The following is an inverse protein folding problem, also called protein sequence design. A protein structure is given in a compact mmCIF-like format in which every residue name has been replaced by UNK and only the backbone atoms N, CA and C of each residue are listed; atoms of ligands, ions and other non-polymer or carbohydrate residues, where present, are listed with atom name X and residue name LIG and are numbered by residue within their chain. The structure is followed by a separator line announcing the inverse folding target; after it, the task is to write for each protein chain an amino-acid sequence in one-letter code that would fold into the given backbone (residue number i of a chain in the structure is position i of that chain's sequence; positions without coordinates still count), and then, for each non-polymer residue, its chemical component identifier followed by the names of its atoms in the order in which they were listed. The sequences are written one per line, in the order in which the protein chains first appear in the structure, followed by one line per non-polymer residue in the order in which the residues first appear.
data_IF_051711664003
#
_entry.id   IF_051711664003
#
_cell.length_a   1.000
_cell.length_b   1.000
_cell.length_c   1.000
_cell.angle_alpha   90.00
_cell.angle_beta   90.00
_cell.angle_gamma   90.00
#
_symmetry.space_group_name_H-M   'P 1'
#
loop_
_entity.id
_entity.type
_entity.pdbx_description
1 polymer ?
#
# COMPACT_ATOMS: atom_id res chain seq x y z
N UNK A 1 -8.96 -6.44 39.85
CA UNK A 1 -8.17 -6.75 38.97
C UNK A 1 -7.66 -5.76 38.28
N UNK A 2 -6.50 -5.00 38.33
CA UNK A 2 -5.84 -3.76 37.73
C UNK A 2 -6.15 -3.67 36.18
N UNK A 3 -6.84 -2.69 35.92
CA UNK A 3 -6.91 -2.19 34.36
C UNK A 3 -5.67 -1.80 33.83
N UNK A 4 -4.93 -3.13 33.33
CA UNK A 4 -3.91 -2.03 32.23
C UNK A 4 -4.38 -1.30 31.48
N UNK A 5 -3.69 -0.06 31.90
CA UNK A 5 -4.06 1.20 30.90
C UNK A 5 -3.14 1.12 29.55
N UNK A 6 -3.63 0.87 28.50
CA UNK A 6 -2.62 1.57 27.43
C UNK A 6 -2.06 3.09 27.53
N UNK A 7 -0.63 2.86 27.19
CA UNK A 7 0.31 4.03 27.36
C UNK A 7 -0.02 4.78 25.68
N UNK A 8 -0.19 6.11 25.76
CA UNK A 8 -0.44 6.66 24.52
C UNK A 8 1.17 6.46 23.92
N UNK A 9 1.28 6.99 22.73
CA UNK A 9 2.59 7.24 21.54
C UNK A 9 2.44 7.90 21.88
N UNK A 10 3.84 9.10 22.05
CA UNK A 10 4.43 9.99 21.67
C UNK A 10 3.68 10.78 20.15
N UNK A 11 3.70 11.77 19.86
CA UNK A 11 3.30 12.51 18.84
C UNK A 11 4.08 12.80 17.86
N UNK A 12 4.42 11.88 16.56
CA UNK A 12 5.43 11.58 15.73
C UNK A 12 4.75 11.59 14.19
N UNK A 13 4.88 12.31 13.91
CA UNK A 13 4.74 12.53 11.95
C UNK A 13 5.59 12.02 11.03
N UNK A 14 5.41 10.74 10.71
CA UNK A 14 5.94 10.25 9.79
C UNK A 14 7.25 10.88 9.08
N UNK A 15 8.29 10.86 8.75
CA UNK A 15 8.89 11.58 7.70
C UNK A 15 8.19 11.30 6.32
N UNK A 16 8.20 10.80 6.27
CA UNK A 16 7.63 10.18 4.61
C UNK A 16 6.21 10.89 4.37
N UNK A 17 5.39 11.17 5.22
CA UNK A 17 4.40 11.82 5.33
C UNK A 17 4.64 13.86 5.18
N UNK A 18 5.52 14.26 5.66
CA UNK A 18 6.21 15.21 5.81
C UNK A 18 6.92 15.31 4.64
N UNK A 19 7.18 14.52 3.94
CA UNK A 19 8.06 14.49 2.60
C UNK A 19 6.96 14.40 1.62
N UNK A 20 5.79 14.38 1.46
CA UNK A 20 4.98 13.87 0.72
C UNK A 20 4.95 15.23 -0.19
N UNK A 21 4.64 16.12 0.16
CA UNK A 21 4.97 17.64 -0.37
C UNK A 21 5.72 17.99 -1.18
N UNK A 22 7.27 17.16 -1.27
CA UNK A 22 7.99 17.96 -1.63
C UNK A 22 8.15 17.79 -3.08
N UNK A 23 6.97 16.18 -3.07
CA UNK A 23 6.95 15.55 -5.07
C UNK A 23 5.48 16.08 -5.47
N UNK A 24 4.95 16.48 -4.74
CA UNK A 24 4.27 17.66 -5.28
C UNK A 24 4.26 18.48 -6.65
N UNK A 25 3.74 18.72 -7.65
CA UNK A 25 3.60 19.78 -8.51
C UNK A 25 2.65 19.64 -9.04
N UNK A 26 2.45 21.37 -9.75
CA UNK A 26 1.08 21.79 -10.41
C UNK A 26 1.31 21.75 -11.92
N UNK A 27 2.62 21.67 -12.45
CA UNK A 27 2.78 21.27 -14.01
C UNK A 27 2.67 19.48 -14.18
N UNK A 28 2.33 19.08 -15.28
CA UNK A 28 2.75 18.19 -15.65
C UNK A 28 3.61 17.33 -16.19
N UNK A 29 4.42 18.36 -16.10
CA UNK A 29 5.71 17.34 -16.56
C UNK A 29 6.76 16.18 -16.05
N UNK A 30 6.56 15.45 -15.95
CA UNK A 30 6.89 13.95 -15.02
C UNK A 30 8.18 13.83 -15.95
N UNK A 31 9.32 14.46 -16.88
CA UNK A 31 10.44 13.89 -17.14
C UNK A 31 11.45 13.43 -16.36
N UNK A 32 11.84 12.49 -17.11
CA UNK A 32 12.88 11.63 -16.22
C UNK A 32 13.61 12.69 -16.66
N UNK A 33 14.25 12.08 -15.21
CA UNK A 33 15.08 13.36 -14.23
C UNK A 33 16.61 12.46 -13.91
N UNK A 34 18.09 12.70 -13.63
CA UNK A 34 18.87 12.11 -13.13
C UNK A 34 18.70 12.19 -11.58
N UNK A 35 18.76 10.77 -11.44
CA UNK A 35 18.85 10.73 -9.55
C UNK A 35 19.60 11.75 -8.78
N UNK A 36 20.41 12.21 -9.24
CA UNK A 36 21.22 13.84 -8.88
C UNK A 36 20.33 15.02 -8.85
N UNK A 37 19.58 14.59 -9.89
CA UNK A 37 18.44 16.19 -9.45
C UNK A 37 17.59 15.84 -9.04
N UNK A 38 16.86 14.35 -8.51
CA UNK A 38 15.80 14.32 -7.70
C UNK A 38 16.66 14.30 -6.07
N UNK A 39 17.72 13.88 -5.97
CA UNK A 39 18.21 13.94 -4.85
C UNK A 39 17.98 15.66 -3.96
N UNK A 40 18.11 16.85 -5.06
CA UNK A 40 17.68 18.28 -5.06
C UNK A 40 16.56 18.46 -3.80
N UNK A 41 15.35 17.19 -4.25
CA UNK A 41 14.38 17.38 -3.48
C UNK A 41 14.39 18.01 -1.98
N UNK A 42 15.15 17.21 -1.53
CA UNK A 42 15.37 18.01 0.27
C UNK A 42 14.88 16.33 0.94
N UNK A 43 14.24 15.45 0.16
CA UNK A 43 13.54 14.45 1.18
C UNK A 43 15.07 13.48 1.05
N UNK A 44 14.93 12.41 1.96
CA UNK A 44 15.91 11.08 2.31
C UNK A 44 15.57 10.27 1.34
N UNK A 45 16.97 10.36 0.91
CA UNK A 45 17.37 8.84 0.02
C UNK A 45 18.06 7.89 0.45
N UNK A 46 18.18 7.14 -0.08
CA UNK A 46 19.21 5.38 0.43
C UNK A 46 19.89 6.25 -0.54
N UNK A 47 21.38 6.15 -0.29
CA UNK A 47 22.56 6.94 -1.08
C UNK A 47 23.35 5.74 -1.83
N UNK A 48 23.42 5.55 -2.80
CA UNK A 48 23.93 4.69 -4.24
C UNK A 48 25.27 5.15 -4.72
N UNK A 49 26.26 4.81 -5.25
CA UNK A 49 27.52 4.46 -5.75
C UNK A 49 27.76 5.95 -6.88
N UNK A 50 28.48 6.76 -6.48
CA UNK A 50 28.48 8.24 -7.61
C UNK A 50 28.13 7.60 -9.25
N UNK A 51 28.42 6.54 -9.34
CA UNK A 51 28.00 6.23 -11.30
C UNK A 51 26.85 6.53 -11.26
N UNK A 52 25.96 6.15 -10.50
CA UNK A 52 24.34 6.32 -10.89
C UNK A 52 23.60 7.37 -10.81
N UNK A 53 24.45 8.36 -9.64
CA UNK A 53 24.18 9.57 -9.59
C UNK A 53 23.61 10.32 -11.10
N UNK A 54 24.52 10.41 -11.53
CA UNK A 54 24.45 11.39 -13.20
C UNK A 54 24.27 10.49 -14.20
N UNK A 55 23.85 9.20 -14.50
CA UNK A 55 23.64 8.31 -15.40
C UNK A 55 22.31 9.04 -16.15
N UNK A 56 22.31 8.99 -17.46
CA UNK A 56 21.21 9.50 -18.23
C UNK A 56 20.40 8.41 -18.68
N UNK A 57 18.68 9.17 -18.35
CA UNK A 57 17.45 7.94 -18.36
C UNK A 57 18.08 6.99 -19.62
N UNK A 58 17.68 7.48 -20.69
CA UNK A 58 18.30 6.63 -21.95
C UNK A 58 19.43 5.25 -21.57
N UNK A 59 21.04 5.91 -21.04
CA UNK A 59 21.70 5.08 -20.82
C UNK A 59 21.16 3.95 -19.56
N UNK A 60 20.37 4.39 -18.24
CA UNK A 60 19.79 3.64 -17.30
C UNK A 60 19.08 2.82 -18.04
N UNK A 61 18.27 2.74 -19.25
CA UNK A 61 17.35 2.05 -19.85
C UNK A 61 18.02 0.87 -20.22
N UNK A 62 19.32 0.96 -21.11
CA UNK A 62 19.90 0.05 -22.00
C UNK A 62 20.53 -1.03 -21.22
N UNK A 63 21.21 -0.35 -20.22
CA UNK A 63 21.70 -1.23 -19.10
C UNK A 63 20.78 -2.19 -18.39
N UNK A 64 19.42 -1.92 -17.90
CA UNK A 64 18.83 -2.45 -17.06
C UNK A 64 18.16 -3.42 -18.24
N UNK A 65 18.13 -3.21 -19.01
CA UNK A 65 17.62 -4.34 -20.28
C UNK A 65 19.03 -4.91 -20.54
N UNK A 66 19.82 -4.79 -20.53
CA UNK A 66 21.30 -6.10 -20.83
C UNK A 66 21.44 -6.73 -19.51
N UNK A 67 21.24 -6.13 -18.23
CA UNK A 67 21.11 -6.72 -16.72
C UNK A 67 20.71 -7.60 -16.89
N UNK A 68 18.97 -7.60 -17.47
CA UNK A 68 18.02 -8.58 -17.43
C UNK A 68 18.16 -9.77 -18.46
N UNK A 69 19.12 -9.21 -19.60
CA UNK A 69 19.24 -10.58 -20.18
C UNK A 69 20.80 -11.26 -19.98
N UNK A 70 21.46 -10.32 -19.37
CA UNK A 70 22.48 -11.89 -18.78
C UNK A 70 22.12 -12.36 -17.61
N UNK A 71 21.00 -12.03 -16.68
CA UNK A 71 20.57 -12.67 -15.64
C UNK A 71 19.64 -13.73 -15.53
N UNK A 72 18.94 -13.52 -16.67
CA UNK A 72 17.77 -14.04 -17.59
C UNK A 72 17.10 -14.86 -16.66
N UNK A 73 16.65 -15.71 -16.43
CA UNK A 73 15.46 -16.58 -15.95
C UNK A 73 15.18 -16.28 -14.39
N UNK A 74 16.83 -16.62 -13.71
CA UNK A 74 16.95 -16.17 -12.60
C UNK A 74 16.13 -14.84 -11.75
N UNK A 75 15.54 -13.97 -12.61
CA UNK A 75 15.05 -12.66 -12.11
C UNK A 75 13.81 -13.04 -12.00
N UNK A 76 12.91 -12.54 -11.55
CA UNK A 76 11.63 -11.92 -11.44
C UNK A 76 11.25 -9.78 -11.09
N UNK A 77 11.37 -9.74 -11.81
CA UNK A 77 10.95 -8.29 -11.52
C UNK A 77 9.12 -8.07 -11.32
N UNK A 78 8.73 -7.82 -10.08
CA UNK A 78 7.38 -7.24 -9.94
C UNK A 78 7.01 -5.80 -9.19
N UNK A 79 6.09 -5.41 -10.15
CA UNK A 79 5.86 -3.72 -10.69
C UNK A 79 4.49 -3.24 -9.90
N UNK A 80 4.58 -2.54 -8.96
CA UNK A 80 3.19 -2.52 -8.14
C UNK A 80 2.76 -1.07 -9.74
N UNK A 81 0.97 -0.88 -9.42
CA UNK A 81 0.73 0.26 -10.16
C UNK A 81 1.19 1.52 -10.15
N UNK A 82 1.41 1.74 -8.83
CA UNK A 82 1.57 2.56 -8.48
C UNK A 82 3.06 3.33 -8.48
N UNK A 83 3.68 2.51 -9.49
CA UNK A 83 5.38 2.90 -10.05
C UNK A 83 5.39 3.77 -11.17
N UNK A 84 6.51 5.06 -10.93
CA UNK A 84 6.43 5.60 -11.97
C UNK A 84 6.78 4.77 -13.14
N UNK A 85 6.73 5.24 -14.92
CA UNK A 85 6.91 4.31 -16.10
C UNK A 85 7.71 4.10 -16.39
N UNK A 86 9.12 4.81 -16.05
CA UNK A 86 10.34 4.45 -15.67
C UNK A 86 11.11 3.20 -16.01
N UNK A 87 10.31 2.81 -14.43
CA UNK A 87 10.30 1.53 -13.73
C UNK A 87 9.46 0.72 -13.68
N UNK A 88 7.99 0.83 -14.12
CA UNK A 88 7.39 -0.29 -14.51
C UNK A 88 6.99 -1.25 -15.75
N UNK A 89 8.31 -0.09 -16.78
CA UNK A 89 8.04 -0.89 -18.45
C UNK A 89 8.76 -1.93 -17.66
N UNK A 90 9.98 -2.00 -16.88
CA UNK A 90 10.90 -3.17 -16.71
C UNK A 90 9.67 -4.45 -16.19
N UNK A 91 8.66 -4.78 -15.54
CA UNK A 91 8.47 -5.67 -14.82
C UNK A 91 7.94 -6.52 -15.59
N UNK A 92 8.27 -8.15 -15.19
CA UNK A 92 7.47 -9.02 -15.81
C UNK A 92 6.03 -9.41 -15.74
N UNK A 93 5.48 -8.57 -14.47
CA UNK A 93 4.24 -8.58 -14.18
C UNK A 93 3.63 -7.35 -13.13
N UNK A 94 2.73 -6.95 -13.64
CA UNK A 94 2.41 -5.79 -12.98
C UNK A 94 0.75 -6.30 -12.17
N UNK A 95 1.25 -5.58 -11.12
CA UNK A 95 -0.58 -5.80 -10.17
C UNK A 95 -0.25 -4.65 -9.23
N UNK A 96 -1.74 -5.07 -8.09
CA UNK A 96 -1.50 -4.32 -6.84
C UNK A 96 -1.01 -5.13 -5.91
N UNK A 97 -1.24 -4.85 -4.88
CA UNK A 97 -0.44 -5.57 -3.47
C UNK A 97 -1.33 -6.84 -3.59
N UNK A 98 -2.24 -7.05 -3.99
CA UNK A 98 -2.99 -8.62 -3.67
C UNK A 98 -2.54 -9.56 -4.82
N UNK A 99 -2.51 -8.78 -6.61
CA UNK A 99 -2.06 -9.75 -7.22
C UNK A 99 -0.72 -10.11 -7.56
N UNK A 100 0.66 -9.35 -6.77
CA UNK A 100 1.51 -9.01 -6.78
C UNK A 100 1.83 -10.07 -4.95
N UNK A 101 1.17 -10.37 -4.96
CA UNK A 101 1.16 -11.12 -3.59
C UNK A 101 0.86 -12.93 -3.83
N UNK A 102 0.19 -12.83 -4.73
CA UNK A 102 -0.25 -14.00 -5.69
C UNK A 102 1.09 -14.65 -6.49
N UNK A 103 1.29 -13.79 -7.13
CA UNK A 103 2.44 -13.76 -8.23
C UNK A 103 4.10 -14.32 -7.34
N UNK A 104 4.38 -13.32 -6.53
CA UNK A 104 5.31 -13.91 -5.39
C UNK A 104 5.04 -15.20 -4.93
N UNK A 105 4.14 -15.75 -4.64
CA UNK A 105 3.68 -17.06 -4.07
C UNK A 105 3.43 -18.32 -5.20
N UNK A 106 3.64 -17.72 -6.51
CA UNK A 106 3.38 -18.96 -7.28
C UNK A 106 4.69 -18.87 -8.12
N UNK A 107 5.57 -17.65 -8.25
CA UNK A 107 6.45 -17.91 -8.90
C UNK A 107 7.92 -18.67 -7.84
N UNK A 108 8.36 -19.89 -8.48
CA UNK A 108 9.31 -21.15 -7.96
C UNK A 108 10.49 -20.99 -8.70
N UNK A 109 11.04 -20.85 -10.01
CA UNK A 109 12.15 -20.70 -10.47
C UNK A 109 13.20 -19.60 -10.56
N UNK A 110 12.71 -18.80 -10.35
CA UNK A 110 13.75 -17.26 -10.07
C UNK A 110 14.48 -17.00 -8.87
N UNK A 111 15.75 -17.04 -9.35
CA UNK A 111 16.51 -17.10 -7.57
C UNK A 111 16.38 -15.55 -6.96
N UNK A 112 15.96 -14.35 -8.13
CA UNK A 112 15.79 -13.64 -7.48
C UNK A 112 14.69 -12.26 -7.83
N UNK A 113 13.95 -12.03 -6.62
CA UNK A 113 12.93 -11.64 -6.86
C UNK A 113 12.95 -9.87 -6.71
N UNK A 114 13.01 -8.81 -7.70
CA UNK A 114 13.35 -7.23 -7.53
C UNK A 114 11.39 -6.98 -6.99
N UNK A 115 11.26 -6.35 -5.90
CA UNK A 115 10.01 -5.72 -5.82
C UNK A 115 10.40 -4.51 -6.14
N UNK A 116 9.80 -3.74 -7.17
CA UNK A 116 9.43 -2.08 -7.36
C UNK A 116 8.09 -2.02 -6.63
N UNK A 117 7.92 -1.66 -5.34
CA UNK A 117 7.27 -1.31 -4.38
C UNK A 117 7.64 -0.57 -3.72
N UNK A 118 7.02 -1.15 -2.17
CA UNK A 118 7.55 -0.52 -1.11
C UNK A 118 7.86 -1.22 -0.08
N UNK A 119 8.28 -1.12 1.18
CA UNK A 119 8.95 -2.51 2.30
C UNK A 119 8.36 -3.65 2.64
N UNK A 120 6.71 -2.70 3.16
CA UNK A 120 5.61 -4.18 3.42
C UNK A 120 5.51 -4.90 2.14
N UNK A 121 5.45 -4.81 1.05
CA UNK A 121 5.13 -5.30 0.16
C UNK A 121 6.51 -6.43 -0.52
N UNK A 122 7.76 -6.61 -0.05
CA UNK A 122 8.85 -6.49 -0.12
C UNK A 122 8.84 -7.98 0.70
N UNK A 123 8.37 -7.51 2.30
CA UNK A 123 8.42 -7.99 3.31
C UNK A 123 7.29 -9.25 2.91
N UNK A 124 6.00 -8.94 2.44
CA UNK A 124 5.29 -9.81 1.88
C UNK A 124 5.58 -11.31 1.03
N UNK A 125 6.40 -10.80 -0.26
CA UNK A 125 7.06 -11.64 -0.84
C UNK A 125 7.93 -12.28 -0.59
N UNK A 126 8.81 -11.89 0.48
CA UNK A 126 9.70 -12.65 1.24
C UNK A 126 8.65 -13.71 1.64
N UNK A 127 7.58 -13.48 3.04
CA UNK A 127 7.05 -14.40 3.64
C UNK A 127 6.62 -15.57 2.65
N UNK A 128 6.46 -15.33 1.09
CA UNK A 128 5.54 -16.15 0.44
C UNK A 128 6.14 -17.15 -0.60
N UNK A 129 7.53 -16.41 -0.55
CA UNK A 129 8.37 -16.99 -1.30
C UNK A 129 9.12 -18.34 -0.64
N UNK A 130 9.66 -19.55 -1.19
CA UNK A 130 11.11 -20.23 -0.71
C UNK A 130 12.48 -19.44 0.11
N UNK A 131 12.64 -20.55 0.87
CA UNK A 131 13.96 -19.89 1.04
C UNK A 131 14.90 -19.47 0.67
N UNK A 132 15.40 -20.33 -0.64
CA UNK A 132 16.48 -20.10 -1.84
C UNK A 132 15.91 -19.03 -2.64
N UNK A 133 14.90 -18.48 -2.80
CA UNK A 133 14.69 -17.44 -3.29
C UNK A 133 14.78 -15.84 -2.27
N UNK A 134 15.65 -14.77 -2.83
CA UNK A 134 15.80 -13.43 -2.37
C UNK A 134 15.19 -12.11 -2.91
N UNK A 135 14.89 -12.02 -1.91
CA UNK A 135 13.72 -10.22 -2.39
C UNK A 135 14.32 -9.61 -2.26
N UNK A 136 14.43 -8.96 -3.22
CA UNK A 136 15.40 -7.43 -3.00
C UNK A 136 13.98 -6.34 -3.39
N UNK A 137 14.19 -5.22 -2.71
CA UNK A 137 13.99 -3.93 -2.89
C UNK A 137 15.14 -3.19 -3.20
N UNK A 138 14.67 -2.20 -4.27
CA UNK A 138 15.88 -1.51 -5.09
C UNK A 138 16.45 -0.41 -4.19
N UNK A 139 14.95 0.48 -3.54
CA UNK A 139 15.76 1.38 -2.93
C UNK A 139 15.06 1.24 -1.63
N UNK A 140 15.75 0.74 0.08
CA UNK A 140 15.40 0.93 1.30
C UNK A 140 14.64 1.71 2.03
N UNK A 141 14.51 2.74 0.88
CA UNK A 141 14.04 4.01 1.95
C UNK A 141 12.65 4.20 1.20
N UNK A 142 12.27 3.07 -0.04
CA UNK A 142 10.80 3.34 0.02
C UNK A 142 9.62 2.38 0.74
N UNK A 143 9.34 3.14 2.08
CA UNK A 143 8.53 2.91 2.89
C UNK A 143 7.34 2.56 2.60
N UNK A 144 6.18 2.99 3.55
CA UNK A 144 4.92 3.64 3.41
C UNK A 144 4.32 4.26 5.03
N UNK A 145 4.11 5.54 5.17
CA UNK A 145 3.82 6.55 5.70
C UNK A 145 2.05 5.73 6.72
N UNK A 146 1.32 5.02 5.90
CA UNK A 146 0.20 4.95 6.66
C UNK A 146 0.77 3.35 7.37
N UNK A 147 1.96 2.58 6.92
CA UNK A 147 2.29 1.89 7.88
C UNK A 147 2.77 1.85 8.86
N UNK A 148 4.03 3.26 8.97
CA UNK A 148 4.77 3.81 10.08
C UNK A 148 3.57 4.23 11.34
N UNK A 149 2.93 4.82 10.50
CA UNK A 149 1.65 5.22 11.88
C UNK A 149 0.99 4.18 12.48
N UNK A 150 0.98 2.80 12.13
CA UNK A 150 1.09 1.89 13.25
C UNK A 150 2.07 1.15 13.25
N UNK A 151 3.27 0.98 14.60
CA UNK A 151 4.24 0.46 15.06
C UNK A 151 4.06 -0.82 15.53
N UNK A 152 4.39 -1.26 15.38
CA UNK A 152 4.49 -3.49 16.04
C UNK A 152 4.17 -3.17 17.76
N UNK A 153 5.19 -2.44 18.30
CA UNK A 153 4.41 -1.87 19.98
C UNK A 153 3.17 -1.50 20.22
N UNK A 154 3.24 -0.55 19.57
CA UNK A 154 2.11 0.05 19.77
C UNK A 154 0.36 -0.66 19.38
N UNK A 155 0.50 -1.29 18.20
CA UNK A 155 -0.51 -2.12 18.28
C UNK A 155 -0.44 -3.63 18.80
N UNK A 156 0.60 -4.06 18.97
CA UNK A 156 0.73 -5.31 20.10
C UNK A 156 0.03 -4.45 22.04
N UNK A 157 0.71 -3.52 22.50
CA UNK A 157 0.14 -3.11 23.33
C UNK A 157 -1.33 -2.54 23.71
N UNK A 158 -1.86 -1.90 21.83
CA UNK A 158 -3.58 -2.19 22.20
C UNK A 158 -3.93 -3.09 21.79
N UNK A 159 -3.78 -4.01 21.39
CA UNK A 159 -4.25 -5.18 21.44
C UNK A 159 -4.20 -6.34 22.43
N UNK A 160 -2.93 -6.06 23.02
CA UNK A 160 -2.96 -6.84 24.76
C UNK A 160 -4.82 -6.29 25.24
N UNK A 161 -4.07 -4.88 25.73
CA UNK A 161 -5.50 -3.91 26.13
C UNK A 161 -6.84 -4.22 25.67
N UNK A 162 -7.04 -4.48 24.28
CA UNK A 162 -8.34 -4.83 23.93
C UNK A 162 -8.84 -6.34 24.18
N UNK A 163 -7.59 -7.05 24.02
CA UNK A 163 -8.19 -8.51 24.56
C UNK A 163 -8.28 -8.79 25.98
N UNK A 164 -7.88 -7.75 26.83
CA UNK A 164 -8.00 -8.16 28.14
C UNK A 164 -9.44 -7.52 28.52
N UNK A 165 -10.00 -6.55 27.95
CA UNK A 165 -11.53 -6.04 28.44
C UNK A 165 -12.16 -6.61 26.95
N UNK A 166 -11.91 -7.71 26.17
CA UNK A 166 -13.51 -8.31 25.72
C UNK A 166 -12.78 -9.17 24.61
N UNK A 167 -13.37 -10.55 24.94
CA UNK A 167 -13.17 -11.37 24.20
C UNK A 167 -13.38 -11.75 22.79
N UNK A 168 -14.05 -10.75 22.20
CA UNK A 168 -15.05 -10.63 20.69
C UNK A 168 -14.11 -10.40 19.37
N UNK A 169 -13.04 -9.85 20.10
CA UNK A 169 -12.44 -8.74 18.63
C UNK A 169 -11.29 -9.47 17.99
N UNK A 170 -11.29 -9.82 16.65
CA UNK A 170 -10.20 -10.50 16.20
C UNK A 170 -9.50 -9.58 15.76
N UNK A 171 -8.42 -9.22 15.28
CA UNK A 171 -7.16 -8.54 14.45
C UNK A 171 -7.65 -8.90 13.10
N UNK A 172 -7.53 -7.72 12.31
CA UNK A 172 -7.49 -7.85 10.77
C UNK A 172 -6.58 -6.68 10.68
N UNK A 173 -5.39 -7.13 9.76
CA UNK A 173 -4.61 -5.55 9.28
C UNK A 173 -4.93 -5.81 7.96
N UNK A 174 -4.49 -4.55 7.30
CA UNK A 174 -4.54 -4.29 5.95
C UNK A 174 -2.74 -4.73 5.37
N UNK A 175 -3.11 -4.50 4.02
CA UNK A 175 -1.43 -5.31 3.23
C UNK A 175 -0.55 -3.97 3.36
N UNK A 176 -0.78 -2.85 3.61
CA UNK A 176 0.26 -1.94 4.09
C UNK A 176 0.02 -1.97 5.65
N UNK A 177 1.13 -2.80 6.08
CA UNK A 177 1.44 -2.94 7.37
C UNK A 177 2.57 -4.07 7.27
N UNK A 178 3.50 -3.66 8.44
CA UNK A 178 4.82 -4.75 8.61
C UNK A 178 4.42 -6.21 8.38
N UNK A 179 5.60 -6.62 9.05
CA UNK A 179 5.22 -8.05 8.67
C UNK A 179 4.82 -8.86 10.68
N UNK A 180 5.68 -7.73 11.12
CA UNK A 180 5.25 -8.38 12.73
C UNK A 180 3.70 -7.40 13.19
N UNK A 181 3.00 -6.69 12.41
CA UNK A 181 1.52 -6.53 12.58
C UNK A 181 0.66 -7.94 12.15
N UNK A 182 1.14 -8.30 10.63
CA UNK A 182 0.76 -9.05 9.69
C UNK A 182 1.32 -10.72 10.82
N UNK A 183 1.82 -11.18 11.71
CA UNK A 183 2.36 -12.25 12.37
C UNK A 183 1.53 -11.87 13.77
N UNK A 184 1.65 -10.53 14.28
CA UNK A 184 0.17 -10.46 15.15
C UNK A 184 -1.27 -10.86 15.01
N UNK A 185 -1.85 -10.18 13.85
CA UNK A 185 -2.87 -11.03 13.23
C UNK A 185 -3.02 -12.61 13.00
N UNK A 186 -1.93 -13.36 12.73
CA UNK A 186 -1.88 -14.68 12.04
C UNK A 186 -2.20 -15.64 13.43
N UNK A 187 -1.24 -15.18 14.84
CA UNK A 187 -1.15 -15.29 15.97
C UNK A 187 -2.87 -15.83 16.32
N UNK A 188 -3.31 -14.63 16.44
CA UNK A 188 -4.71 -14.44 17.11
C UNK A 188 -5.88 -14.70 16.55
N UNK A 189 -5.88 -15.44 15.28
CA UNK A 189 -6.74 -15.56 14.36
C UNK A 189 -7.32 -15.12 13.54
N UNK A 190 -6.49 -13.92 13.51
CA UNK A 190 -6.90 -12.94 12.52
C UNK A 190 -6.24 -13.20 10.89
N UNK A 191 -6.05 -12.11 9.80
CA UNK A 191 -5.84 -12.51 8.57
C UNK A 191 -5.03 -10.79 8.00
N UNK A 192 -4.74 -10.69 6.73
CA UNK A 192 -4.05 -9.77 6.54
C UNK A 192 -5.28 -9.67 5.34
N UNK A 193 -5.69 -8.23 4.72
CA UNK A 193 -6.79 -8.07 3.72
C UNK A 193 -6.13 -6.74 2.96
N UNK A 194 -6.63 -6.74 2.06
CA UNK A 194 -6.23 -5.92 0.53
C UNK A 194 -7.63 -4.76 0.34
N UNK A 195 -7.31 -3.76 -0.11
CA UNK A 195 -8.41 -2.97 -0.66
C UNK A 195 -9.83 -3.94 -1.59
N UNK A 196 -8.98 -4.93 -2.24
CA UNK A 196 -9.99 -5.57 -3.16
C UNK A 196 -10.66 -7.16 -2.13
N UNK A 197 -10.49 -7.47 -1.27
CA UNK A 197 -10.82 -8.54 -0.06
C UNK A 197 -11.71 -7.96 1.18
N UNK A 198 -10.95 -6.78 1.63
CA UNK A 198 -11.58 -6.19 2.63
C UNK A 198 -13.23 -6.78 3.23
N UNK A 199 -13.87 -6.76 2.47
CA UNK A 199 -15.40 -6.69 2.64
C UNK A 199 -15.63 -7.84 3.14
N UNK A 200 -14.89 -9.15 2.27
CA UNK A 200 -14.95 -10.67 2.82
C UNK A 200 -14.10 -10.61 3.74
N UNK A 201 -13.29 -10.04 4.16
CA UNK A 201 -12.42 -10.02 5.31
C UNK A 201 -13.21 -10.11 6.86
N UNK A 202 -14.21 -8.93 6.27
CA UNK A 202 -14.87 -8.14 7.72
C UNK A 202 -16.03 -9.37 8.08
N UNK A 203 -16.68 -9.80 6.72
CA UNK A 203 -17.99 -10.33 6.38
C UNK A 203 -17.74 -11.66 7.58
N UNK A 204 -16.27 -12.87 7.03
CA UNK A 204 -16.57 -13.98 7.33
C UNK A 204 -16.24 -13.77 9.26
N UNK A 205 -15.78 -13.42 9.43
CA UNK A 205 -15.73 -12.59 11.36
C UNK A 205 -16.96 -11.86 11.87
N UNK A 206 -17.92 -11.07 11.36
CA UNK A 206 -18.87 -10.22 11.25
C UNK A 206 -19.96 -11.23 11.87
N UNK A 207 -20.28 -12.69 10.27
CA UNK A 207 -21.36 -13.65 10.55
C UNK A 207 -20.96 -14.22 11.89
N UNK A 208 -19.78 -14.62 12.22
CA UNK A 208 -19.65 -15.46 13.64
C UNK A 208 -19.61 -14.72 15.00
N UNK A 209 -20.67 -13.24 14.86
CA UNK A 209 -20.64 -12.76 15.76
C UNK A 209 -19.28 -12.02 16.52
N UNK A 210 -18.22 -12.14 15.86
CA UNK A 210 -17.08 -11.58 16.36
C UNK A 210 -16.78 -9.69 15.84
N UNK A 211 -16.12 -9.22 16.95
CA UNK A 211 -15.99 -7.54 16.66
C UNK A 211 -13.85 -7.80 15.91
N UNK A 212 -14.10 -6.48 14.89
CA UNK A 212 -12.80 -6.31 14.06
C UNK A 212 -12.42 -5.29 15.21
N UNK A 213 -10.49 -5.20 15.11
CA UNK A 213 -9.87 -4.48 15.30
C UNK A 213 -8.96 -4.50 14.14
N UNK A 214 -9.29 -2.97 13.56
CA UNK A 214 -8.30 -3.31 11.86
C UNK A 214 -7.58 -2.32 11.59
N UNK A 215 -6.08 -2.32 11.15
CA UNK A 215 -4.99 -1.63 11.31
C UNK A 215 -4.64 -1.43 9.73
N UNK A 216 -3.79 -0.61 9.75
CA UNK A 216 -3.86 0.68 10.19
C UNK A 216 -4.66 1.85 9.44
N UNK A 217 -5.34 1.35 8.32
CA UNK A 217 -6.15 2.65 8.12
C UNK A 217 -7.59 2.61 8.69
N UNK A 218 -7.91 4.05 8.92
CA UNK A 218 -9.40 3.94 9.53
C UNK A 218 -10.56 4.45 8.39
N UNK A 219 -9.82 4.55 7.25
CA UNK A 219 -10.40 4.79 5.98
C UNK A 219 -11.43 3.57 5.29
N UNK A 220 -10.14 3.05 5.24
CA UNK A 220 -10.45 1.61 4.19
C UNK A 220 -11.40 0.50 5.13
N UNK A 221 -10.93 0.60 6.60
CA UNK A 221 -11.83 -0.03 7.49
C UNK A 221 -12.97 0.69 8.12
N UNK A 222 -13.51 1.59 7.69
CA UNK A 222 -14.77 2.62 8.39
C UNK A 222 -15.85 1.94 7.12
N UNK A 223 -15.27 2.60 5.39
CA UNK A 223 -15.69 2.77 4.36
C UNK A 223 -16.21 1.04 4.60
N UNK A 224 -15.55 -0.21 4.87
CA UNK A 224 -15.74 -1.14 4.67
C UNK A 224 -16.99 -1.84 5.19
N UNK A 225 -16.76 -1.71 6.75
CA UNK A 225 -17.65 -1.28 7.60
C UNK A 225 -19.21 -1.16 7.64
N UNK A 226 -19.35 0.35 6.57
CA UNK A 226 -20.35 0.85 6.39
C UNK A 226 -20.76 0.52 5.33
N UNK A 227 -20.12 -0.21 4.19
CA UNK A 227 -20.56 -0.70 3.09
C UNK A 227 -21.53 -2.60 3.33
N UNK A 228 -21.34 -3.03 4.69
CA UNK A 228 -21.71 -4.17 5.40
C UNK A 228 -22.73 -3.92 6.25
N UNK A 229 -23.33 -2.94 6.30
CA UNK A 229 -24.39 -1.90 7.40
C UNK A 229 -24.06 -2.13 8.31
N UNK A 230 -22.90 -2.00 8.84
CA UNK A 230 -22.31 -1.25 10.28
C UNK A 230 -22.86 -0.32 10.78
N UNK A 231 -23.71 -0.04 11.23
CA UNK A 231 -23.55 1.63 11.40
C UNK A 231 -22.63 2.26 12.35
N UNK A 232 -22.87 3.34 11.74
CA UNK A 232 -21.67 4.37 12.15
C UNK A 232 -21.27 4.85 13.61
N UNK A 233 -22.32 4.95 14.75
CA UNK A 233 -21.68 4.50 15.97
C UNK A 233 -21.37 3.24 16.33
N UNK A 234 -21.63 2.47 15.44
CA UNK A 234 -20.72 0.85 15.98
C UNK A 234 -19.11 0.74 15.47
N UNK A 235 -18.73 1.93 14.35
CA UNK A 235 -17.69 1.55 14.12
C UNK A 235 -16.59 3.26 15.08
N UNK A 236 -15.76 2.73 15.85
CA UNK A 236 -14.90 3.98 16.53
C UNK A 236 -13.48 3.68 15.83
N UNK A 237 -12.89 4.93 16.20
CA UNK A 237 -11.00 4.98 16.04
C UNK A 237 -10.66 5.05 17.36
N UNK A 238 -9.48 4.13 17.24
CA UNK A 238 -8.51 4.12 17.75
C UNK A 238 -7.40 4.94 18.05
N UNK A 239 -7.56 5.94 18.57
CA UNK A 239 -6.34 6.75 18.64
C UNK A 239 -5.34 6.49 19.74
N UNK A 240 -3.80 5.78 18.72
CA UNK A 240 -2.52 5.87 19.54
C UNK A 240 -2.26 7.05 20.26
N UNK A 241 -2.19 7.84 19.99
CA UNK A 241 -2.06 9.46 21.06
C UNK A 241 -2.68 9.56 22.19
N UNK A 242 -3.54 8.71 22.37
CA UNK A 242 -4.67 8.71 23.73
C UNK A 242 -4.50 7.77 24.46
N UNK A 243 -5.02 7.83 25.67
CA UNK A 243 -5.46 6.79 26.84
C UNK A 243 -6.35 5.52 26.17
N UNK A 244 -5.69 4.47 26.57
CA UNK A 244 -6.90 3.76 25.93
C UNK A 244 -7.78 3.88 24.65
N UNK A 245 -6.57 4.39 23.40
CA UNK A 245 -7.03 4.51 21.81
C UNK A 245 -8.07 6.10 22.29
N UNK A 246 -8.18 6.75 23.40
CA UNK A 246 -9.54 7.76 23.63
C UNK A 246 -10.76 7.34 23.84
N UNK A 247 -10.80 5.51 23.83
CA UNK A 247 -11.85 5.00 24.21
C UNK A 247 -12.85 4.67 26.03
N UNK A 248 -13.74 5.28 26.09
CA UNK A 248 -14.38 4.43 27.27
C UNK A 248 -14.25 2.75 27.17
N UNK A 249 -14.59 2.07 28.29
CA UNK A 249 -14.57 0.27 28.16
C UNK A 249 -16.48 0.28 27.90
N UNK A 250 -17.43 1.53 28.46
CA UNK A 250 -18.96 1.10 27.69
C UNK A 250 -18.60 1.11 26.21
N UNK A 251 -18.13 2.29 25.51
CA UNK A 251 -17.68 2.66 23.81
C UNK A 251 -16.98 0.94 23.45
N UNK A 252 -15.92 1.02 24.03
CA UNK A 252 -15.42 -0.42 23.37
C UNK A 252 -16.35 -1.61 23.05
N UNK A 253 -16.93 -1.88 24.31
CA UNK A 253 -17.90 -3.10 24.24
C UNK A 253 -19.18 -2.88 23.67
N UNK A 254 -19.56 -1.64 22.69
CA UNK A 254 -20.23 -1.41 22.32
C UNK A 254 -20.39 -1.45 20.52
N UNK A 255 -18.87 -1.64 20.21
CA UNK A 255 -18.16 -1.47 19.25
C UNK A 255 -18.20 -2.26 18.51
N UNK A 256 -18.53 -2.75 16.80
CA UNK A 256 -18.16 -3.90 16.33
C UNK A 256 -17.12 -3.49 15.33
N UNK A 257 -16.53 -2.85 15.05
CA UNK A 257 -15.49 -1.96 14.56
C UNK A 257 -14.62 -1.13 14.92
N UNK A 258 -13.51 -1.65 15.56
CA UNK A 258 -12.05 -0.86 16.10
C UNK A 258 -11.38 -0.23 14.58
N UNK A 259 -11.29 0.70 14.02
CA UNK A 259 -10.10 1.22 13.43
C UNK A 259 -8.77 1.81 13.94
N UNK A 260 -7.61 1.40 13.79
CA UNK A 260 -6.16 2.64 14.22
C UNK A 260 -6.25 3.89 13.13
N UNK A 261 -6.27 4.78 13.56
CA UNK A 261 -6.50 6.11 13.10
C UNK A 261 -4.44 6.45 12.30
N UNK A 262 -4.90 5.28 11.37
CA UNK A 262 -3.89 5.63 10.16
C UNK A 262 -4.41 5.96 9.04
N UNK A 263 -4.06 6.45 7.98
CA UNK A 263 -4.58 7.06 6.77
C UNK A 263 -3.37 7.13 5.68
N UNK A 264 -3.70 7.25 4.34
CA UNK A 264 -3.15 7.15 3.31
C UNK A 264 -3.10 8.58 3.01
N UNK A 265 -1.87 9.43 2.55
CA UNK A 265 -1.65 10.99 2.47
C UNK A 265 -1.94 11.16 0.61
N UNK A 266 -1.88 10.14 0.14
CA UNK A 266 -2.58 10.01 -1.21
C UNK A 266 -4.49 9.76 -1.42
N UNK A 267 -4.40 9.60 -0.66
CA UNK A 267 -5.73 8.62 -0.78
C UNK A 267 -6.76 10.18 -0.36
N UNK A 268 -6.49 10.66 1.00
CA UNK A 268 -7.41 11.67 1.77
C UNK A 268 -6.92 12.97 1.01
N UNK A 269 -6.39 13.53 0.17
CA UNK A 269 -6.15 14.40 -0.82
C UNK A 269 -7.67 15.32 -1.31
N UNK A 270 -8.62 14.11 -1.80
CA UNK A 270 -9.65 13.75 -2.59
C UNK A 270 -10.65 14.62 -1.72
N UNK A 271 -11.40 15.52 -2.64
CA UNK A 271 -12.61 16.60 -1.75
C UNK A 271 -13.98 16.12 -1.90
N UNK A 272 -14.88 16.56 -1.73
CA UNK A 272 -16.10 16.63 -2.28
C UNK A 272 -16.29 17.48 -3.32
N UNK A 273 -15.66 18.85 -3.53
CA UNK A 273 -15.77 19.76 -4.23
C UNK A 273 -14.82 19.31 -5.54
N UNK A 274 -13.56 18.71 -5.49
CA UNK A 274 -13.36 17.85 -6.58
C UNK A 274 -14.31 16.64 -7.44
N UNK A 275 -15.31 16.02 -6.69
CA UNK A 275 -16.16 15.00 -7.01
C UNK A 275 -17.29 15.98 -7.99
N UNK A 276 -17.69 17.29 -7.25
CA UNK A 276 -18.86 17.78 -7.63
C UNK A 276 -18.45 18.58 -9.49
N UNK A 277 -17.03 19.08 -8.97
CA UNK A 277 -16.55 19.73 -10.22
C UNK A 277 -15.95 18.36 -11.51
N UNK A 278 -15.80 17.09 -10.74
CA UNK A 278 -15.91 16.25 -12.35
C UNK A 278 -17.25 15.90 -12.79
N UNK A 279 -18.37 15.75 -11.80
CA UNK A 279 -19.54 15.42 -12.57
C UNK A 279 -20.13 16.75 -13.22
N UNK A 280 -19.71 17.69 -12.90
CA UNK A 280 -20.18 19.20 -13.58
C UNK A 280 -19.13 19.01 -15.06
N UNK A 281 -18.27 18.58 -15.16
CA UNK A 281 -17.74 18.35 -16.35
C UNK A 281 -18.54 16.88 -17.60
N UNK A 282 -19.25 16.40 -16.51
CA UNK A 282 -19.97 14.79 -16.66
C UNK A 282 -19.32 13.68 -16.64
N UNK A 283 -18.13 13.33 -16.32
CA UNK A 283 -17.42 12.68 -16.27
C UNK A 283 -18.16 11.61 -14.56
N UNK A 284 -17.81 10.43 -14.81
CA UNK A 284 -18.16 9.24 -13.56
C UNK A 284 -17.14 9.59 -12.98
N UNK A 285 -17.27 9.50 -11.82
CA UNK A 285 -16.17 8.97 -10.56
C UNK A 285 -16.08 8.06 -9.87
N UNK A 286 -14.90 7.60 -9.81
CA UNK A 286 -14.52 5.92 -9.31
C UNK A 286 -13.29 6.47 -8.35
N UNK A 287 -13.34 5.83 -7.14
CA UNK A 287 -11.79 6.64 -5.84
C UNK A 287 -11.88 5.09 -5.65
N UNK A 288 -10.88 5.54 -4.58
CA UNK A 288 -10.06 4.01 -3.91
C UNK A 288 -10.54 4.12 -2.47
N UNK A 289 -10.80 3.23 -2.40
CA UNK A 289 -11.96 3.19 -0.33
C UNK A 289 -10.89 3.62 0.15
N UNK A 290 -9.91 3.54 0.46
CA UNK A 290 -8.63 4.53 1.49
C UNK A 290 -9.25 6.23 1.33
N UNK A 291 -10.19 6.66 0.48
CA UNK A 291 -10.52 7.89 0.98
C UNK A 291 -11.68 8.03 1.55
N UNK A 292 -11.47 9.45 2.06
CA UNK A 292 -12.63 9.74 3.43
C UNK A 292 -13.94 9.58 2.91
N UNK A 293 -15.07 8.94 3.73
CA UNK A 293 -16.17 8.39 3.82
C UNK A 293 -16.69 9.48 2.96
N UNK A 294 -16.87 10.50 3.54
CA UNK A 294 -17.41 11.83 2.58
C UNK A 294 -17.23 11.54 0.78
N UNK A 295 -15.92 11.31 0.82
CA UNK A 295 -15.08 11.03 -0.69
C UNK A 295 -16.09 10.04 -1.08
N UNK A 296 -16.09 8.66 -0.78
CA UNK A 296 -16.65 7.20 -0.89
C UNK A 296 -17.93 7.36 -1.13
N UNK A 297 -19.00 8.19 -0.20
CA UNK A 297 -20.01 8.16 -0.26
C UNK A 297 -20.96 8.95 -1.73
N UNK A 298 -20.19 9.84 -2.12
CA UNK A 298 -20.46 10.99 -3.01
C UNK A 298 -19.95 10.08 -4.34
N UNK A 299 -19.28 9.08 -4.47
CA UNK A 299 -18.41 8.84 -5.76
C UNK A 299 -19.56 7.46 -6.06
N UNK A 300 -19.14 7.85 -7.54
CA UNK A 300 -20.28 6.48 -8.70
C UNK A 300 -19.75 5.21 -8.13
N UNK A 301 -18.18 5.14 -8.38
CA UNK A 301 -17.51 4.06 -8.08
C UNK A 301 -16.78 3.54 -6.75
N UNK A 302 -16.68 2.80 -6.67
CA UNK A 302 -15.61 2.34 -5.29
C UNK A 302 -15.17 1.27 -5.34
N UNK A 303 -13.87 0.86 -5.50
CA UNK A 303 -12.92 -0.07 -5.27
C UNK A 303 -11.56 -0.14 -5.53
N UNK A 304 -10.66 -1.17 -5.74
CA UNK A 304 -9.22 -1.29 -5.42
C UNK A 304 -8.92 -1.02 -6.79
N UNK A 305 -7.21 -0.73 -7.10
CA UNK A 305 -6.73 -0.60 -7.57
C UNK A 305 -6.99 -1.09 -9.25
N UNK A 306 -6.98 -2.87 -8.99
CA UNK A 306 -7.73 -3.56 -10.45
C UNK A 306 -8.55 -3.31 -10.34
N UNK A 307 -9.77 -3.26 -9.89
CA UNK A 307 -11.30 -2.79 -9.92
C UNK A 307 -10.99 -1.38 -10.71
N UNK A 308 -10.73 -0.52 -10.07
CA UNK A 308 -10.47 0.63 -11.28
C UNK A 308 -9.94 0.79 -12.40
N UNK A 309 -8.80 -0.08 -12.34
CA UNK A 309 -8.48 -0.42 -13.76
C UNK A 309 -9.57 -1.41 -14.49
N UNK A 310 -10.14 -2.39 -14.36
CA UNK A 310 -11.12 -2.90 -15.11
C UNK A 310 -12.22 -2.28 -15.48
N UNK A 311 -12.96 -1.05 -14.56
CA UNK A 311 -14.02 -0.58 -15.19
C UNK A 311 -13.70 0.56 -16.08
N UNK A 312 -13.11 1.17 -16.29
CA UNK A 312 -11.68 2.17 -16.67
C UNK A 312 -12.04 1.74 -18.15
N UNK A 313 -11.05 0.47 -17.73
CA UNK A 313 -11.22 -0.52 -19.44
C UNK A 313 -12.28 -1.00 -20.09
N UNK A 314 -13.19 -1.34 -19.41
CA UNK A 314 -14.44 -2.02 -19.71
C UNK A 314 -15.30 -1.10 -20.51
N UNK A 315 -15.27 0.55 -20.01
CA UNK A 315 -16.50 1.44 -20.30
C UNK A 315 -15.98 1.62 -21.94
N UNK A 316 -17.32 2.70 -22.18
CA UNK A 316 -17.60 2.78 -23.89
C UNK A 316 -16.95 3.61 -24.00
N UNK A 317 -16.11 3.58 -25.48
CA UNK A 317 -15.22 5.32 -25.96
C UNK A 317 -15.82 6.12 -26.22
N UNK A 318 -15.51 7.26 -25.55
CA UNK A 318 -16.23 8.53 -25.32
C UNK A 318 -16.11 8.79 -23.97
N UNK A 319 -16.18 7.72 -23.13
CA UNK A 319 -16.71 8.39 -21.58
C UNK A 319 -15.72 9.16 -20.71
N UNK A 320 -15.93 9.93 -19.86
CA UNK A 320 -14.86 10.31 -18.99
C UNK A 320 -14.98 9.84 -17.28
N UNK A 321 -13.73 9.66 -17.17
CA UNK A 321 -13.87 9.50 -16.18
C UNK A 321 -12.61 10.58 -14.46
N UNK A 322 -13.24 10.99 -13.58
CA UNK A 322 -12.58 11.52 -12.62
C UNK A 322 -11.97 10.30 -11.79
N UNK A 323 -10.51 10.10 -11.57
CA UNK A 323 -10.28 9.28 -10.92
C UNK A 323 -9.55 9.64 -9.68
N UNK A 324 -10.03 8.80 -8.38
CA UNK A 324 -9.41 9.35 -6.92
C UNK A 324 -8.72 8.45 -6.49
N UNK A 325 -7.47 8.28 -6.58
CA UNK A 325 -5.97 7.32 -6.78
C UNK A 325 -4.74 7.69 -7.35
N UNK A 326 -3.74 7.17 -7.20
CA UNK A 326 -2.52 7.76 -7.39
C UNK A 326 -2.35 8.08 -8.71
N UNK A 327 -1.53 9.04 -9.01
CA UNK A 327 -1.84 9.72 -9.97
C UNK A 327 -0.43 8.81 -11.60
N UNK A 328 0.23 8.05 -11.31
CA UNK A 328 0.77 7.64 -12.02
C UNK A 328 0.20 6.45 -12.59
N UNK A 329 -0.89 5.58 -12.29
CA UNK A 329 -1.98 5.27 -12.66
C UNK A 329 -3.07 5.58 -13.43
N UNK A 330 -3.30 6.86 -13.08
CA UNK A 330 -4.01 7.57 -13.71
C UNK A 330 -3.98 8.22 -15.35
N UNK A 331 -2.53 8.12 -15.07
CA UNK A 331 -1.75 8.46 -16.25
C UNK A 331 -1.71 7.76 -16.90
N UNK A 332 -1.14 6.48 -16.74
CA UNK A 332 -1.25 5.12 -17.66
C UNK A 332 -2.11 4.91 -18.12
N UNK A 333 -3.80 4.84 -17.54
CA UNK A 333 -4.33 4.55 -17.98
C UNK A 333 -5.13 5.58 -19.10
N UNK A 334 -5.52 6.72 -19.04
CA UNK A 334 -5.67 7.83 -19.55
C UNK A 334 -4.85 7.41 -20.78
N UNK A 335 -3.05 7.35 -20.89
CA UNK A 335 -2.36 7.01 -22.38
C UNK A 335 -2.71 5.52 -22.78
N UNK A 336 -3.29 4.08 -22.00
CA UNK A 336 -4.11 3.65 -22.54
C UNK A 336 -5.38 2.97 -23.27
N UNK A 337 -5.97 4.41 -22.68
CA UNK A 337 -7.77 4.68 -23.41
C UNK A 337 -7.50 5.71 -23.94
N UNK A 338 -6.88 6.10 -25.22
CA UNK A 338 -7.34 7.08 -25.81
C UNK A 338 -8.34 7.89 -26.13
N UNK A 339 -9.27 6.89 -26.50
CA UNK A 339 -10.58 6.83 -26.76
C UNK A 339 -11.61 7.23 -25.71
N UNK A 340 -11.13 7.52 -24.56
CA UNK A 340 -11.72 8.21 -23.45
C UNK A 340 -11.12 9.21 -22.52
N UNK A 341 -11.77 10.39 -21.79
CA UNK A 341 -11.43 11.42 -21.08
C UNK A 341 -10.78 11.36 -19.43
N UNK A 342 -9.72 10.71 -19.19
CA UNK A 342 -9.43 10.23 -18.12
C UNK A 342 -8.47 10.93 -17.42
N UNK A 343 -8.62 11.54 -15.96
CA UNK A 343 -8.44 12.92 -15.15
C UNK A 343 -8.27 12.08 -14.16
N UNK A 344 -7.18 12.42 -13.17
CA UNK A 344 -6.93 12.78 -11.46
C UNK A 344 -7.81 13.65 -11.47
N UNK A 345 -8.98 13.52 -9.86
CA UNK A 345 -9.60 14.35 -9.46
C UNK A 345 -8.99 15.49 -8.72
N UNK A 346 -7.70 15.27 -8.08
CA UNK A 346 -6.74 16.47 -7.72
C UNK A 346 -6.05 17.00 -8.63
N UNK A 347 -6.13 18.08 -9.22
CA UNK A 347 -5.66 19.28 -9.60
C UNK A 347 -3.69 18.96 -9.64
N UNK A 348 -3.15 18.88 -8.74
CA UNK A 348 -2.03 18.57 -8.49
C UNK A 348 -1.58 17.34 -8.41
N UNK A 349 -0.37 16.83 -9.26
CA UNK A 349 0.13 16.34 -9.39
C UNK A 349 0.92 15.48 -8.15
N UNK A 350 0.89 15.03 -7.64
CA UNK A 350 1.25 14.55 -6.47
C UNK A 350 1.70 12.76 -6.05
N UNK A 351 2.77 12.57 -6.67
CA UNK A 351 2.70 10.75 -6.99
C UNK A 351 3.17 10.36 -5.80
N UNK A 352 2.60 9.53 -5.18
CA UNK A 352 3.29 8.30 -3.90
C UNK A 352 4.54 8.34 -3.26
N UNK A 353 5.09 9.39 -2.80
CA UNK A 353 6.57 9.92 -2.09
C UNK A 353 7.12 8.49 -2.26
N UNK A 354 6.55 7.95 -1.39
CA UNK A 354 7.65 6.44 -0.96
C UNK A 354 7.77 5.43 -2.05
N UNK A 355 6.88 5.46 -3.27
CA UNK A 355 6.63 4.80 -4.38
C UNK A 355 7.52 5.28 -5.62
N UNK A 356 7.40 6.79 -4.97
CA UNK A 356 8.52 7.56 -6.16
C UNK A 356 9.95 7.19 -6.18
N UNK A 357 10.28 6.84 -4.57
CA UNK A 357 11.60 6.65 -4.59
C UNK A 357 12.05 5.45 -5.26
N UNK A 358 11.77 4.63 -5.63
CA UNK A 358 12.00 3.45 -6.62
C UNK A 358 12.40 4.48 -8.08
N UNK A 359 13.83 4.81 -7.87
CA UNK A 359 14.11 5.37 -9.57
C UNK A 359 15.14 4.48 -10.48
N UNK A 360 14.69 4.52 -11.42
CA UNK A 360 15.72 3.38 -12.19
C UNK A 360 17.05 3.08 -12.01
N UNK A 361 17.55 4.48 -11.60
CA UNK A 361 19.09 4.30 -10.80
C UNK A 361 19.51 3.13 -9.90
N UNK A 362 18.41 3.16 -8.98
CA UNK A 362 18.33 1.79 -8.08
C UNK A 362 17.60 0.54 -8.22
N UNK A 363 17.05 0.14 -9.19
CA UNK A 363 16.60 -0.90 -10.31
C UNK A 363 18.26 -1.53 -10.69
N UNK A 364 18.76 -0.96 -11.81
CA UNK A 364 19.95 -0.94 -12.25
C UNK A 364 21.34 -1.04 -11.57
N UNK A 365 21.11 -0.13 -10.03
CA UNK A 365 21.85 -0.50 -9.23
C UNK A 365 21.59 -2.56 -8.53
N UNK A 366 20.59 -2.67 -8.34
CA UNK A 366 20.49 -4.03 -7.67
C UNK A 366 20.73 -4.51 -8.64
N UNK A 367 20.39 -4.55 -9.93
CA UNK A 367 20.67 -5.64 -10.99
C UNK A 367 22.37 -6.04 -11.24
N UNK A 368 22.72 -4.63 -11.28
CA UNK A 368 24.53 -5.09 -11.03
C UNK A 368 24.94 -5.74 -10.44
N UNK A 369 24.22 -5.59 -9.33
CA UNK A 369 24.57 -6.26 -8.21
C UNK A 369 24.44 -7.71 -8.48
N UNK A 370 22.84 -8.67 -8.51
CA UNK A 370 23.24 -9.73 -8.91
C UNK A 370 23.98 -10.24 -10.04
N UNK A 371 24.43 -9.49 -11.23
CA UNK A 371 25.25 -10.31 -12.20
C UNK A 371 26.20 -10.16 -11.98
N UNK A 372 26.84 -9.46 -10.52
CA UNK A 372 28.26 -9.51 -9.87
C UNK A 372 28.04 -10.62 -8.90
N UNK A 373 27.09 -11.39 -8.50
CA UNK A 373 26.35 -11.98 -7.66
C UNK A 373 26.94 -11.96 -6.02
N UNK A 374 26.71 -10.44 -6.29
CA UNK A 374 26.13 -9.72 -5.10
C UNK A 374 24.70 -8.98 -4.31
N UNK A 375 24.18 -9.68 -3.44
CA UNK A 375 22.84 -9.40 -3.69
C UNK A 375 22.88 -7.94 -2.20
N UNK A 376 22.06 -6.75 -2.93
CA UNK A 376 22.03 -5.36 -2.34
C UNK A 376 20.60 -5.21 -2.17
N UNK A 377 19.99 -4.61 -1.04
CA UNK A 377 18.98 -4.40 -0.51
C UNK A 377 18.25 -5.54 -0.92
N UNK A 378 18.45 -6.82 0.27
CA UNK A 378 17.65 -7.98 0.42
C UNK A 378 16.57 -7.49 1.19
N UNK A 379 15.61 -8.05 1.23
CA UNK A 379 14.30 -7.94 2.42
C UNK A 379 14.43 -9.46 3.11
N UNK A 380 14.69 -9.48 4.31
CA UNK A 380 14.16 -10.89 5.47
C UNK A 380 13.81 -10.29 6.35
N UNK A 381 12.68 -10.84 6.59
CA UNK A 381 11.67 -11.39 8.08
C UNK A 381 12.35 -12.60 8.61
N UNK A 382 12.18 -11.98 10.06
CA UNK A 382 12.44 -13.04 10.57
C UNK A 382 11.98 -14.26 11.09
N UNK A 383 12.12 -15.04 11.42
CA UNK A 383 11.84 -16.78 11.19
C UNK A 383 10.52 -16.67 11.86
N UNK A 384 10.27 -16.35 13.22
CA UNK A 384 9.13 -16.36 13.96
C UNK A 384 7.91 -15.61 13.46
N UNK A 385 8.60 -14.38 12.94
CA UNK A 385 7.55 -13.06 12.74
C UNK A 385 7.24 -14.12 11.56
N UNK A 386 8.53 -14.47 10.09
CA UNK A 386 7.26 -14.96 9.26
C UNK A 386 6.25 -16.13 9.34
N UNK A 387 6.39 -17.07 10.05
CA UNK A 387 5.58 -18.11 10.19
C UNK A 387 4.13 -17.66 10.86
N UNK A 388 3.79 -17.06 11.61
CA UNK A 388 2.72 -16.24 12.17
C UNK A 388 2.22 -15.50 10.75
N UNK A 389 3.08 -14.07 10.10
CA UNK A 389 2.81 -13.94 9.06
C UNK A 389 2.08 -14.51 7.76
N UNK A 390 2.78 -15.79 7.89
CA UNK A 390 2.14 -16.48 6.59
C UNK A 390 0.73 -17.27 6.47
N UNK A 391 0.45 -17.58 8.18
CA UNK A 391 -1.06 -17.95 8.56
C UNK A 391 -1.55 -16.74 8.14
N UNK A 392 -1.40 -15.47 8.22
CA UNK A 392 -2.53 -14.62 8.22
C UNK A 392 -2.51 -14.30 6.50
N UNK A 393 -1.16 -14.36 5.99
CA UNK A 393 -1.37 -14.65 4.71
C UNK A 393 -2.44 -15.12 4.12
N UNK A 394 -2.30 -16.74 4.19
CA UNK A 394 -2.59 -17.50 3.96
C UNK A 394 -4.46 -18.18 4.06
N UNK A 395 -4.64 -17.28 4.97
CA UNK A 395 -5.85 -17.07 5.24
C UNK A 395 -6.72 -15.75 4.53
N UNK A 396 -5.83 -15.26 3.80
CA UNK A 396 -5.85 -13.73 3.12
C UNK A 396 -6.34 -14.56 1.86
N UNK A 397 -5.54 -14.98 1.28
CA UNK A 397 -5.43 -15.63 -0.02
C UNK A 397 -6.71 -16.65 -0.10
N UNK A 398 -7.11 -17.40 0.85
CA UNK A 398 -8.19 -18.14 0.89
C UNK A 398 -9.49 -17.67 0.57
N UNK A 399 -9.25 -16.26 0.61
CA UNK A 399 -10.87 -15.09 0.68
C UNK A 399 -11.35 -15.38 -0.44
N UNK A 400 -12.38 -15.39 -0.77
CA UNK A 400 -13.35 -15.12 -2.28
C UNK A 400 -12.80 -13.34 -2.99
N UNK A 401 -12.38 -13.11 -4.07
CA UNK A 401 -12.09 -11.73 -4.58
C UNK A 401 -13.52 -10.72 -4.50
#
# INVERSE_FOLDING_TARGET
MDIKTFKPRKLEIPVTEIEQASFCRLDDNLRSKTLEEEFKSGVKWQKVPLRYLKMKPDVIDAEIIKMKSIIGDKLFILGHHYQREEVIKFADTTGDSFKLSVEAAEEKNAEYIVFCGVHFMAETADILTTSDQKVILPNMAAGCSMADMASAEDVDDAWKFVEQNSDDFIPITYMNSTASIKSLCGKNGGLVCTSSNAKAAFEQYLLKGKKIFFFPDQHLGRNTALSLGIKRDEVKVWNPFKENGGLTLDQLNKTKVLVWQGHCSVHTRFTVDQIEEAKLRGANVIVHPECTNDVVSQSDYVGSTEYIIDVVNDADPGTKWGIGTEINLVKRLASQNPDKEIFCLDPIVCPCATMYRIHPAYLLWVLDGIAAGLVINQVEVDFEIKVNSKIALERMLSLPK
#
